data_IF_672371188559
#
_entry.id   IF_672371188559
#
_cell.length_a   1.000
_cell.length_b   1.000
_cell.length_c   1.000
_cell.angle_alpha   90.00
_cell.angle_beta   90.00
_cell.angle_gamma   90.00
#
_symmetry.space_group_name_H-M   'P 1'
#
loop_
_entity.id
_entity.type
_entity.pdbx_description
1 polymer ?
#
# COMPACT_ATOMS: atom_id res chain seq x y z
N UNK A 1 19.43 30.56 -46.30
CA UNK A 1 19.52 31.00 -47.65
C UNK A 1 20.23 29.64 -48.18
N UNK A 2 19.15 29.05 -48.75
CA UNK A 2 19.40 27.95 -49.81
C UNK A 2 20.00 27.14 -49.88
N UNK A 3 20.07 25.88 -50.62
CA UNK A 3 19.30 24.92 -51.07
C UNK A 3 20.20 23.01 -51.70
N UNK A 4 19.32 22.24 -50.96
CA UNK A 4 19.19 21.14 -51.72
C UNK A 4 20.70 20.65 -52.56
N UNK A 5 21.28 19.77 -52.07
CA UNK A 5 21.05 18.18 -51.82
C UNK A 5 20.96 17.49 -53.33
N UNK A 6 21.67 16.13 -53.82
CA UNK A 6 21.22 15.02 -54.59
C UNK A 6 22.24 14.29 -54.83
N UNK A 7 21.67 12.65 -54.08
CA UNK A 7 22.06 11.47 -54.77
C UNK A 7 22.42 11.55 -56.19
N UNK A 8 23.03 10.13 -56.19
CA UNK A 8 22.83 8.98 -57.10
C UNK A 8 23.29 8.60 -57.96
N UNK A 9 24.29 7.13 -57.98
CA UNK A 9 24.19 6.20 -58.94
C UNK A 9 24.70 6.03 -59.77
N UNK A 10 25.85 5.25 -60.16
CA UNK A 10 25.98 4.24 -61.45
C UNK A 10 27.08 3.32 -60.91
N UNK A 11 26.84 1.78 -60.14
CA UNK A 11 26.39 0.32 -61.09
C UNK A 11 27.00 0.32 -62.23
N UNK A 12 28.23 -1.52 -61.91
CA UNK A 12 28.40 -2.15 -63.05
C UNK A 12 29.00 -3.11 -62.39
N UNK A 13 28.38 -4.44 -62.51
CA UNK A 13 28.62 -6.08 -62.46
C UNK A 13 29.56 -5.88 -63.89
N UNK A 14 30.35 -6.78 -63.82
CA UNK A 14 30.88 -7.84 -65.30
C UNK A 14 31.70 -9.21 -64.93
N UNK A 15 31.02 -10.27 -65.54
CA UNK A 15 31.37 -11.15 -65.36
C UNK A 15 33.05 -11.55 -65.49
N UNK A 16 33.95 -12.46 -65.59
CA UNK A 16 34.71 -13.60 -65.78
C UNK A 16 34.99 -14.63 -64.76
N UNK A 17 34.20 -15.57 -65.49
CA UNK A 17 34.10 -17.08 -65.30
C UNK A 17 35.38 -17.51 -65.93
N UNK A 18 36.63 -18.40 -66.02
CA UNK A 18 36.91 -19.86 -66.08
C UNK A 18 38.68 -20.29 -66.24
N UNK A 19 39.27 -20.90 -65.35
CA UNK A 19 39.24 -22.56 -65.35
C UNK A 19 40.31 -22.90 -64.38
N UNK A 20 39.74 -24.49 -64.14
CA UNK A 20 40.68 -25.27 -62.93
C UNK A 20 41.62 -24.84 -62.88
N UNK A 21 42.96 -25.32 -62.11
CA UNK A 21 43.08 -26.69 -61.78
C UNK A 21 43.74 -27.21 -60.14
N UNK A 22 43.51 -27.91 -60.25
CA UNK A 22 43.83 -28.37 -58.53
C UNK A 22 45.70 -28.80 -58.10
N UNK A 23 45.94 -27.96 -57.18
CA UNK A 23 47.10 -28.66 -56.06
C UNK A 23 48.46 -29.11 -56.22
N UNK A 24 49.23 -28.23 -55.80
CA UNK A 24 50.16 -29.35 -54.90
C UNK A 24 50.76 -28.48 -53.37
N UNK A 25 50.19 -29.03 -52.64
CA UNK A 25 50.51 -29.05 -51.44
C UNK A 25 52.33 -28.44 -50.90
N UNK A 26 52.33 -27.15 -50.10
CA UNK A 26 53.25 -27.22 -48.95
C UNK A 26 52.71 -26.59 -47.55
N UNK A 27 52.95 -27.20 -46.86
CA UNK A 27 52.43 -26.49 -45.32
C UNK A 27 53.73 -25.87 -44.62
N UNK A 28 53.31 -24.71 -44.06
CA UNK A 28 54.05 -24.18 -42.83
C UNK A 28 52.97 -23.84 -41.88
N UNK A 29 53.58 -24.62 -40.87
CA UNK A 29 52.97 -24.64 -39.52
C UNK A 29 51.75 -24.21 -39.11
N UNK A 30 50.56 -24.37 -38.91
CA UNK A 30 49.36 -24.16 -38.33
C UNK A 30 49.51 -23.96 -36.87
N UNK A 31 50.57 -24.29 -36.38
CA UNK A 31 50.79 -24.62 -34.85
C UNK A 31 51.11 -23.11 -34.12
N UNK A 32 51.69 -21.67 -34.75
CA UNK A 32 51.76 -20.81 -33.89
C UNK A 32 50.29 -20.17 -33.56
N UNK A 33 49.45 -20.28 -34.88
CA UNK A 33 48.26 -19.24 -35.40
C UNK A 33 47.20 -19.68 -34.05
N UNK A 34 47.03 -20.95 -33.92
CA UNK A 34 45.96 -21.28 -32.77
C UNK A 34 46.78 -21.26 -31.25
N UNK A 35 47.91 -21.15 -31.15
CA UNK A 35 48.53 -20.92 -29.87
C UNK A 35 47.88 -19.11 -29.46
N UNK A 36 48.32 -18.51 -30.20
CA UNK A 36 47.46 -17.08 -29.97
C UNK A 36 45.94 -17.00 -29.88
N UNK A 37 45.75 -17.49 -30.93
CA UNK A 37 44.22 -17.38 -30.75
C UNK A 37 43.06 -18.57 -29.91
N UNK A 38 44.13 -19.78 -28.94
CA UNK A 38 43.23 -20.42 -27.73
C UNK A 38 43.68 -19.37 -26.76
N UNK A 39 44.78 -18.17 -25.98
CA UNK A 39 45.18 -17.77 -25.02
C UNK A 39 44.14 -16.62 -24.68
N UNK A 40 43.96 -15.67 -26.42
CA UNK A 40 42.48 -14.81 -26.77
C UNK A 40 41.25 -15.71 -26.02
N UNK A 41 40.96 -16.54 -26.37
CA UNK A 41 39.77 -17.02 -25.86
C UNK A 41 39.20 -17.30 -24.50
N UNK A 42 40.35 -18.06 -23.86
CA UNK A 42 40.52 -18.24 -22.28
C UNK A 42 40.59 -17.07 -21.22
N UNK A 43 40.41 -15.51 -22.18
CA UNK A 43 40.61 -14.43 -21.19
C UNK A 43 39.57 -14.04 -21.11
N UNK A 44 38.40 -14.48 -22.16
CA UNK A 44 37.04 -13.38 -22.09
C UNK A 44 35.65 -14.46 -21.28
N UNK A 45 36.09 -15.52 -20.64
CA UNK A 45 34.79 -16.30 -20.46
C UNK A 45 35.30 -16.23 -18.40
N UNK A 46 36.18 -15.70 -17.72
CA UNK A 46 36.48 -16.05 -16.64
C UNK A 46 36.16 -14.21 -15.35
N UNK A 47 35.63 -13.11 -16.46
CA UNK A 47 34.74 -11.44 -15.84
C UNK A 47 33.68 -12.24 -14.93
N UNK A 48 32.75 -12.70 -15.27
CA UNK A 48 31.06 -12.65 -14.74
C UNK A 48 31.33 -13.75 -13.41
N UNK A 49 32.19 -14.72 -12.80
CA UNK A 49 31.88 -15.33 -12.00
C UNK A 49 32.51 -14.61 -10.86
N UNK A 50 33.72 -13.75 -11.16
CA UNK A 50 34.30 -12.94 -10.11
C UNK A 50 34.04 -12.16 -9.27
N UNK A 51 32.50 -11.13 -9.87
CA UNK A 51 31.82 -9.98 -9.84
C UNK A 51 30.98 -10.47 -8.50
N UNK A 52 30.06 -11.64 -8.35
CA UNK A 52 29.57 -12.17 -7.77
C UNK A 52 29.89 -12.92 -6.69
N UNK A 53 31.32 -13.48 -6.75
CA UNK A 53 32.00 -14.44 -5.62
C UNK A 53 32.37 -12.56 -4.62
N UNK A 54 33.03 -11.73 -5.65
CA UNK A 54 33.56 -10.46 -4.59
C UNK A 54 32.65 -9.89 -3.78
N UNK A 55 31.11 -9.49 -4.27
CA UNK A 55 29.85 -9.04 -3.60
C UNK A 55 29.65 -9.92 -2.48
N UNK A 56 29.98 -11.40 -2.51
CA UNK A 56 29.33 -12.26 -1.93
C UNK A 56 30.76 -12.32 -0.44
N UNK A 57 31.76 -11.81 -1.24
CA UNK A 57 33.05 -11.31 0.19
C UNK A 57 32.67 -10.59 0.65
N UNK A 58 31.91 -9.56 0.06
CA UNK A 58 31.81 -7.80 0.56
C UNK A 58 30.46 -8.22 1.75
N UNK A 59 29.64 -8.80 1.54
CA UNK A 59 28.35 -9.39 2.20
C UNK A 59 29.00 -10.09 3.49
N UNK A 60 29.89 -11.22 3.40
CA UNK A 60 30.19 -11.98 4.31
C UNK A 60 31.42 -11.29 5.82
N UNK A 61 32.20 -10.73 4.89
CA UNK A 61 32.88 -9.48 5.75
C UNK A 61 32.02 -8.36 6.30
N UNK A 62 31.21 -7.82 5.94
CA UNK A 62 29.91 -7.00 6.39
C UNK A 62 29.24 -7.55 7.38
N UNK A 63 29.24 -8.88 7.82
CA UNK A 63 28.52 -9.84 8.41
C UNK A 63 29.48 -9.91 9.44
N UNK A 64 31.12 -10.31 9.28
CA UNK A 64 31.85 -10.83 10.43
C UNK A 64 32.11 -9.34 11.18
N UNK A 65 32.14 -8.65 10.66
CA UNK A 65 32.59 -6.83 11.09
C UNK A 65 31.37 -6.32 11.86
N UNK A 66 30.29 -6.65 11.49
CA UNK A 66 28.90 -6.51 12.59
C UNK A 66 28.89 -7.21 13.69
N UNK A 67 29.71 -8.66 13.52
CA UNK A 67 29.23 -9.53 14.92
C UNK A 67 30.30 -9.35 15.87
N UNK A 68 31.83 -8.84 15.26
CA UNK A 68 32.80 -8.61 16.08
C UNK A 68 32.60 -7.44 16.52
N UNK A 69 31.94 -6.30 15.95
CA UNK A 69 31.36 -4.95 16.88
C UNK A 69 30.44 -5.18 17.99
N UNK A 70 29.68 -6.00 17.66
CA UNK A 70 28.58 -6.58 18.68
C UNK A 70 29.28 -7.56 19.63
N UNK A 71 30.01 -8.26 19.58
CA UNK A 71 31.44 -8.30 20.73
C UNK A 71 31.80 -7.32 21.44
N UNK A 72 32.82 -6.49 20.95
CA UNK A 72 33.96 -5.95 21.22
C UNK A 72 32.34 -4.77 22.13
N UNK A 73 31.76 -4.22 22.15
CA UNK A 73 31.10 -3.86 22.65
C UNK A 73 30.10 -4.65 23.98
N UNK A 74 30.04 -5.51 23.93
CA UNK A 74 29.30 -6.92 25.12
C UNK A 74 29.96 -6.54 25.85
N UNK A 75 31.69 -7.31 25.26
CA UNK A 75 32.97 -6.82 26.20
C UNK A 75 33.62 -5.93 27.03
N UNK A 76 33.23 -4.65 26.46
CA UNK A 76 33.12 -3.24 27.31
C UNK A 76 32.12 -3.09 28.14
N UNK A 77 30.77 -3.61 28.18
CA UNK A 77 29.25 -3.30 28.90
C UNK A 77 30.15 -4.08 29.79
N UNK A 78 30.45 -5.43 30.23
CA UNK A 78 30.61 -6.67 31.11
C UNK A 78 31.57 -5.72 31.61
N UNK A 79 32.63 -5.55 31.24
CA UNK A 79 34.17 -4.71 31.64
C UNK A 79 33.15 -3.35 32.82
N UNK A 80 32.03 -2.66 32.47
CA UNK A 80 31.67 -1.60 33.04
C UNK A 80 32.36 -0.89 32.84
N UNK A 81 33.22 -0.40 31.55
CA UNK A 81 33.62 0.33 30.84
C UNK A 81 32.81 1.16 29.93
N UNK A 82 32.80 2.44 30.04
CA UNK A 82 31.95 3.38 29.64
C UNK A 82 30.42 3.35 28.87
N UNK A 83 29.82 2.63 30.04
CA UNK A 83 28.79 1.99 29.75
C UNK A 83 27.11 2.89 28.44
N UNK A 84 27.31 4.13 29.74
CA UNK A 84 25.96 4.67 28.49
C UNK A 84 26.15 4.78 26.85
N UNK A 85 28.14 5.11 26.62
CA UNK A 85 28.39 5.22 25.45
C UNK A 85 28.25 3.60 24.76
N UNK A 86 28.93 2.78 24.99
CA UNK A 86 28.66 1.60 24.44
C UNK A 86 27.52 0.91 24.41
N UNK A 87 26.34 1.04 25.29
CA UNK A 87 24.91 0.96 25.27
C UNK A 87 24.47 1.65 24.43
N UNK A 88 24.69 3.09 23.96
CA UNK A 88 24.46 3.79 22.59
C UNK A 88 24.66 3.34 21.38
N UNK A 89 26.13 2.88 21.47
CA UNK A 89 26.60 2.28 19.85
C UNK A 89 26.33 1.40 19.58
N UNK A 90 25.99 0.31 20.76
CA UNK A 90 25.47 -1.01 20.10
C UNK A 90 24.04 -1.08 19.81
N UNK A 91 23.21 -0.22 20.77
CA UNK A 91 21.69 -0.03 20.21
C UNK A 91 21.53 0.29 18.94
N UNK A 92 22.37 1.77 18.78
CA UNK A 92 22.27 2.11 16.97
C UNK A 92 22.73 0.95 16.20
N UNK A 93 24.01 0.80 16.56
CA UNK A 93 24.15 -0.76 15.30
C UNK A 93 23.16 -1.49 15.76
N UNK A 94 22.51 -2.24 16.27
CA UNK A 94 21.69 -3.44 16.39
C UNK A 94 20.20 -2.26 15.63
N UNK A 95 19.95 -1.16 15.44
CA UNK A 95 19.31 -0.62 14.52
C UNK A 95 18.98 -0.60 13.39
N UNK A 96 20.53 0.17 12.74
CA UNK A 96 20.39 -0.37 11.98
C UNK A 96 21.12 -1.45 11.11
N UNK A 97 21.26 -2.21 11.54
CA UNK A 97 20.61 -4.08 11.18
C UNK A 97 19.24 -4.66 11.76
N UNK A 98 18.14 -3.45 11.38
CA UNK A 98 16.49 -3.91 12.11
C UNK A 98 16.80 -5.07 13.19
N UNK A 99 17.40 -5.41 14.14
CA UNK A 99 17.37 -5.79 15.69
C UNK A 99 16.77 -5.04 16.38
N UNK A 100 15.10 -4.60 16.54
CA UNK A 100 14.79 -3.42 17.03
C UNK A 100 14.91 -3.83 18.47
N UNK A 101 14.15 -5.15 18.69
CA UNK A 101 13.80 -5.39 19.92
C UNK A 101 15.27 -4.90 21.12
N UNK A 102 16.55 -5.72 19.96
CA UNK A 102 17.52 -5.55 21.14
C UNK A 102 18.21 -4.11 21.07
N UNK A 103 18.42 -3.52 20.30
CA UNK A 103 18.60 -1.88 20.12
C UNK A 103 17.88 -1.29 20.98
N UNK A 104 15.94 -1.51 21.74
CA UNK A 104 15.33 -0.85 22.21
C UNK A 104 16.32 -1.07 23.46
N UNK A 105 16.49 -2.52 24.08
CA UNK A 105 17.10 -3.24 25.27
C UNK A 105 18.44 -2.20 25.88
N UNK A 106 19.05 -2.45 24.64
CA UNK A 106 20.00 -1.60 25.25
C UNK A 106 20.05 0.02 24.75
N UNK A 107 19.50 0.34 24.35
CA UNK A 107 19.05 2.61 23.96
C UNK A 107 18.29 2.39 25.75
N UNK A 108 18.01 1.54 26.27
CA UNK A 108 17.07 1.95 27.20
C UNK A 108 18.36 2.21 28.76
N UNK A 109 19.17 1.79 28.43
CA UNK A 109 20.54 1.84 29.40
C UNK A 109 21.07 3.08 29.25
N UNK A 110 20.68 4.01 28.22
CA UNK A 110 21.43 5.47 27.86
C UNK A 110 20.85 6.60 27.86
N UNK A 111 20.67 7.53 28.59
CA UNK A 111 20.28 8.69 28.84
C UNK A 111 19.93 9.82 27.79
N UNK A 112 21.08 9.39 27.03
CA UNK A 112 20.81 10.96 25.92
C UNK A 112 19.49 10.87 25.40
N UNK A 113 19.41 12.18 24.82
CA UNK A 113 18.18 12.88 23.63
C UNK A 113 18.65 11.56 22.49
N UNK A 114 19.70 11.01 21.88
CA UNK A 114 19.57 10.19 20.49
C UNK A 114 19.64 8.99 20.74
N UNK A 115 19.71 7.97 21.98
CA UNK A 115 19.06 6.87 22.79
C UNK A 115 17.86 7.27 23.29
N UNK A 116 17.13 8.51 23.41
CA UNK A 116 15.63 8.35 23.58
C UNK A 116 14.89 8.33 22.36
N UNK A 117 15.14 8.95 21.49
CA UNK A 117 14.78 9.37 20.01
C UNK A 117 14.92 7.67 19.74
N UNK A 118 16.05 6.96 19.62
CA UNK A 118 16.40 5.60 19.06
C UNK A 118 15.28 4.48 19.62
N UNK A 119 15.28 4.65 20.73
CA UNK A 119 15.13 3.83 21.87
C UNK A 119 13.03 3.85 21.01
N UNK A 120 12.74 5.01 21.19
CA UNK A 120 11.01 5.34 20.76
C UNK A 120 11.04 4.40 19.05
N UNK A 121 12.03 4.93 18.03
CA UNK A 121 11.62 4.19 16.99
C UNK A 121 11.79 3.22 17.39
N UNK A 122 12.64 2.13 17.55
CA UNK A 122 12.83 0.62 17.84
C UNK A 122 11.12 -0.13 18.55
N UNK A 123 11.05 0.63 19.02
CA UNK A 123 9.81 0.01 19.85
C UNK A 123 9.07 0.45 18.62
N UNK A 124 8.28 1.62 18.30
CA UNK A 124 7.79 1.58 16.64
C UNK A 124 7.56 1.08 15.54
N UNK A 125 9.17 0.59 15.67
CA UNK A 125 9.43 -0.29 14.16
C UNK A 125 9.09 -2.23 14.73
N UNK A 126 9.13 -2.33 16.32
CA UNK A 126 8.93 -3.34 16.81
C UNK A 126 7.06 -3.62 17.26
N UNK A 127 6.75 -2.61 16.15
CA UNK A 127 5.10 -2.93 16.39
C UNK A 127 4.86 -2.49 18.02
N UNK A 128 5.93 -2.42 19.02
CA UNK A 128 4.78 -1.89 20.32
C UNK A 128 4.85 -0.79 20.24
N UNK A 129 3.49 0.07 19.78
CA UNK A 129 3.34 1.66 19.50
C UNK A 129 3.15 1.76 21.32
N UNK A 130 2.18 1.31 22.38
CA UNK A 130 2.21 1.43 23.70
C UNK A 130 3.13 2.04 24.40
N UNK A 131 4.19 0.86 24.65
CA UNK A 131 5.30 1.62 24.87
C UNK A 131 6.47 2.86 23.71
N UNK A 132 6.29 2.65 22.83
CA UNK A 132 6.66 3.66 21.69
C UNK A 132 6.02 5.27 21.86
N UNK A 133 4.63 5.25 22.02
CA UNK A 133 4.29 6.48 22.42
C UNK A 133 4.60 7.03 23.83
N UNK A 134 4.92 6.34 24.83
CA UNK A 134 5.44 6.68 25.97
C UNK A 134 7.16 7.24 26.10
N UNK A 135 7.80 6.33 25.10
CA UNK A 135 9.09 6.69 24.63
C UNK A 135 8.82 8.10 24.33
N UNK A 136 7.94 8.32 23.15
CA UNK A 136 8.18 9.23 22.49
C UNK A 136 7.72 10.87 23.73
N UNK A 137 6.85 11.01 23.98
CA UNK A 137 6.41 11.79 25.08
C UNK A 137 7.37 11.84 25.91
N UNK A 138 8.88 11.42 25.85
CA UNK A 138 10.25 11.62 27.32
C UNK A 138 10.90 12.26 26.51
N UNK A 139 11.01 12.63 24.90
CA UNK A 139 11.74 13.22 23.99
C UNK A 139 11.58 14.56 24.30
N UNK A 140 12.76 15.23 24.63
CA UNK A 140 12.36 16.95 24.62
C UNK A 140 13.03 17.30 23.40
N UNK A 141 12.11 18.73 22.60
CA UNK A 141 12.42 19.11 21.78
C UNK A 141 12.66 17.99 20.40
N UNK A 142 11.48 17.65 20.35
CA UNK A 142 11.45 16.61 19.20
C UNK A 142 12.18 16.85 18.02
N UNK A 143 12.85 16.54 17.01
CA UNK A 143 12.91 16.78 15.43
C UNK A 143 11.66 16.32 14.72
N UNK A 144 11.39 16.64 13.61
CA UNK A 144 10.49 16.38 12.47
C UNK A 144 10.65 15.29 11.87
N UNK A 145 11.37 13.90 12.06
CA UNK A 145 11.66 12.83 12.24
C UNK A 145 10.83 12.13 13.44
N UNK A 146 10.84 12.74 14.16
CA UNK A 146 10.64 12.14 15.60
C UNK A 146 9.17 12.50 15.98
N UNK A 147 9.07 13.64 15.84
CA UNK A 147 7.24 14.07 15.67
C UNK A 147 6.54 13.14 14.61
N UNK A 148 7.22 13.16 13.30
CA UNK A 148 6.66 12.26 12.84
C UNK A 148 6.21 10.76 13.08
N UNK A 149 6.95 10.14 13.13
CA UNK A 149 6.66 9.04 13.67
C UNK A 149 6.17 8.56 14.90
N UNK A 150 6.06 9.45 16.12
CA UNK A 150 4.98 10.05 17.17
C UNK A 150 3.81 10.06 16.68
N UNK A 151 3.71 10.93 15.95
CA UNK A 151 2.08 11.30 15.15
C UNK A 151 1.46 9.72 14.63
N UNK A 152 2.08 9.03 13.93
CA UNK A 152 2.11 7.32 13.20
C UNK A 152 2.02 6.48 14.34
N UNK A 153 2.28 6.67 15.47
CA UNK A 153 2.46 5.89 16.48
C UNK A 153 1.13 5.65 17.10
N UNK A 154 0.66 7.26 17.69
CA UNK A 154 -0.83 7.77 17.75
C UNK A 154 -1.71 7.32 16.99
N UNK A 155 -1.26 7.41 15.52
CA UNK A 155 -2.41 6.87 14.73
C UNK A 155 -2.50 5.64 14.57
N UNK A 156 -1.31 4.67 14.71
CA UNK A 156 -1.84 2.96 15.05
C UNK A 156 -2.67 2.64 16.36
N UNK A 157 -2.56 3.54 17.54
CA UNK A 157 -3.31 3.50 18.60
C UNK A 157 -5.37 3.95 18.10
N UNK A 158 -5.71 4.25 17.24
CA UNK A 158 -6.52 5.04 17.07
C UNK A 158 -6.73 6.75 17.50
N UNK A 159 -5.49 6.79 18.24
CA UNK A 159 -5.64 8.33 18.77
C UNK A 159 -5.10 9.95 18.02
N UNK A 160 -6.85 9.30 16.65
CA UNK A 160 -6.18 10.38 15.83
C UNK A 160 -6.24 12.34 16.24
N UNK A 161 -6.93 12.65 17.30
CA UNK A 161 -6.86 13.55 17.24
C UNK A 161 -5.51 14.41 18.08
N UNK A 162 -5.02 13.39 18.59
CA UNK A 162 -3.65 13.05 19.18
C UNK A 162 -2.40 13.58 17.90
N UNK A 163 -2.64 12.70 17.00
CA UNK A 163 -2.09 12.33 15.88
C UNK A 163 -1.92 13.63 14.94
N UNK A 164 -3.32 14.16 14.77
CA UNK A 164 -3.58 15.19 14.30
C UNK A 164 -2.91 16.58 14.82
N UNK A 165 -3.05 17.05 16.46
CA UNK A 165 -1.74 17.51 16.82
C UNK A 165 -0.52 17.52 16.75
N UNK A 166 -0.18 16.12 16.72
CA UNK A 166 1.66 16.08 16.69
C UNK A 166 2.06 16.42 15.00
N UNK A 167 1.06 15.49 14.17
CA UNK A 167 1.53 15.82 12.75
C UNK A 167 1.35 17.31 12.44
N UNK A 168 0.84 18.00 12.77
CA UNK A 168 0.37 19.37 12.61
C UNK A 168 2.00 19.94 12.99
N UNK A 169 2.60 19.81 14.43
CA UNK A 169 3.87 20.02 14.49
C UNK A 169 5.45 20.06 13.52
N UNK A 170 4.83 19.15 12.95
CA UNK A 170 5.75 18.57 12.29
C UNK A 170 6.08 19.47 10.90
N UNK A 171 7.38 20.32 10.77
CA UNK A 171 7.77 21.60 9.94
C UNK A 171 8.91 21.47 9.12
N UNK A 172 9.86 20.52 9.13
CA UNK A 172 10.81 20.25 8.39
C UNK A 172 10.70 18.98 6.98
N UNK A 173 11.36 19.26 5.71
CA UNK A 173 10.99 18.05 4.73
C UNK A 173 11.97 17.03 5.15
N UNK A 174 11.83 15.51 4.65
CA UNK A 174 11.01 15.50 3.85
C UNK A 174 9.87 15.68 5.17
N UNK A 175 9.81 15.11 5.86
CA UNK A 175 8.54 14.81 7.20
C UNK A 175 7.42 15.65 6.98
N UNK A 176 7.30 17.07 6.74
CA UNK A 176 6.24 17.91 6.70
C UNK A 176 5.03 17.40 5.38
N UNK A 177 5.95 17.23 4.56
CA UNK A 177 4.84 16.55 2.96
C UNK A 177 4.22 15.30 3.11
N UNK A 178 5.12 14.23 3.87
CA UNK A 178 4.28 12.87 4.92
C UNK A 178 3.45 13.25 5.99
N UNK A 179 3.82 14.45 6.53
CA UNK A 179 2.79 14.74 7.62
C UNK A 179 1.28 15.13 7.12
N UNK A 180 1.52 15.87 6.49
CA UNK A 180 0.33 16.67 5.09
C UNK A 180 -0.46 15.74 4.71
N UNK A 181 0.27 14.21 3.89
CA UNK A 181 -0.54 13.35 3.66
C UNK A 181 -1.24 12.61 4.55
N UNK A 182 -0.64 12.11 5.78
CA UNK A 182 -1.33 11.72 7.06
C UNK A 182 -2.48 12.80 7.33
N UNK A 183 -2.23 13.83 7.15
CA UNK A 183 -3.67 14.50 8.25
C UNK A 183 -4.48 14.77 6.60
N UNK A 184 -4.06 14.49 5.50
CA UNK A 184 -5.39 14.48 4.32
C UNK A 184 -6.10 13.52 4.09
N UNK A 185 -5.19 12.04 4.58
CA UNK A 185 -5.78 10.91 4.58
C UNK A 185 -6.85 10.68 5.89
N UNK A 186 -5.97 11.55 6.96
CA UNK A 186 -7.05 10.87 8.39
C UNK A 186 -8.50 11.95 8.49
N UNK A 187 -8.01 13.32 7.97
CA UNK A 187 -9.44 13.84 7.76
C UNK A 187 -10.31 13.73 6.75
N UNK A 188 -9.89 13.56 5.49
CA UNK A 188 -10.42 13.99 4.06
C UNK A 188 -10.97 15.11 4.03
N UNK A 189 -10.42 15.89 5.21
CA UNK A 189 -11.73 17.64 5.31
C UNK A 189 -10.94 18.93 4.12
N UNK A 190 -11.29 18.80 3.21
CA UNK A 190 -10.71 19.90 2.11
C UNK A 190 -11.20 19.93 0.83
N UNK A 191 -12.19 19.00 0.30
CA UNK A 191 -13.09 19.37 -0.53
C UNK A 191 -14.46 19.99 -0.07
N UNK A 192 -14.31 20.92 -0.46
CA UNK A 192 -15.75 21.95 -0.48
C UNK A 192 -16.55 21.44 -1.95
N UNK A 193 -17.10 20.32 -1.80
CA UNK A 193 -17.51 19.91 -2.82
C UNK A 193 -19.20 19.92 -2.84
N UNK A 194 -20.02 20.33 -3.26
CA UNK A 194 -21.28 20.76 -3.49
C UNK A 194 -22.30 19.97 -4.10
N UNK A 195 -22.55 19.36 -3.56
CA UNK A 195 -23.67 18.39 -4.53
C UNK A 195 -23.53 18.87 -5.70
N UNK A 196 -24.22 20.02 -6.66
CA UNK A 196 -24.24 20.02 -7.57
C UNK A 196 -22.85 19.92 -8.50
N UNK A 197 -21.84 19.87 -7.86
CA UNK A 197 -20.77 19.20 -8.81
C UNK A 197 -20.38 17.93 -8.71
N UNK A 198 -21.61 16.91 -8.47
CA UNK A 198 -21.23 15.17 -8.37
C UNK A 198 -21.35 15.15 -9.73
N UNK A 199 -21.44 14.15 -10.51
CA UNK A 199 -21.69 13.16 -11.57
C UNK A 199 -23.09 13.36 -11.84
N UNK A 200 -23.44 13.88 -12.99
CA UNK A 200 -24.96 14.48 -13.06
C UNK A 200 -26.38 13.16 -12.99
N UNK A 201 -25.91 12.05 -13.20
CA UNK A 201 -26.55 10.95 -12.76
C UNK A 201 -27.32 10.70 -11.36
N UNK A 202 -26.22 11.20 -10.41
CA UNK A 202 -25.90 11.07 -8.93
C UNK A 202 -27.06 12.16 -8.44
N UNK A 203 -26.67 13.65 -9.06
CA UNK A 203 -27.27 14.93 -8.76
C UNK A 203 -28.93 14.92 -9.21
N UNK A 204 -29.33 14.18 -10.36
CA UNK A 204 -30.30 14.05 -10.70
C UNK A 204 -31.37 12.79 -9.63
N UNK A 205 -30.89 12.08 -9.56
CA UNK A 205 -31.01 11.07 -8.38
C UNK A 205 -31.30 11.84 -7.23
N UNK A 206 -30.21 12.54 -6.53
CA UNK A 206 -30.60 13.23 -5.12
C UNK A 206 -31.82 14.12 -5.56
N UNK A 207 -31.93 14.85 -6.12
CA UNK A 207 -32.43 16.00 -6.29
C UNK A 207 -34.36 15.52 -6.89
N UNK A 208 -34.31 14.36 -7.22
CA UNK A 208 -35.48 13.42 -7.64
C UNK A 208 -35.89 12.48 -6.05
N UNK A 209 -35.31 12.44 -5.25
CA UNK A 209 -35.54 11.97 -4.38
C UNK A 209 -36.86 12.06 -3.12
N UNK A 210 -37.52 11.27 -3.60
CA UNK A 210 -38.41 11.47 -2.42
C UNK A 210 -38.34 12.08 -0.80
N UNK A 211 -39.49 12.59 -0.43
CA UNK A 211 -39.32 12.75 0.82
C UNK A 211 -39.83 11.87 1.58
N UNK A 212 -40.52 11.32 2.66
CA UNK A 212 -40.30 10.79 4.07
C UNK A 212 -41.76 10.39 3.80
N UNK A 213 -42.96 11.81 3.50
CA UNK A 213 -43.76 11.69 3.23
C UNK A 213 -44.90 10.61 2.19
N UNK A 214 -43.69 9.95 0.92
CA UNK A 214 -44.19 9.22 0.46
C UNK A 214 -43.96 7.36 0.67
N UNK A 215 -43.11 7.30 1.31
CA UNK A 215 -42.75 6.05 2.18
C UNK A 215 -42.70 6.35 3.63
N UNK A 216 -43.91 6.14 4.38
CA UNK A 216 -44.08 6.43 5.66
C UNK A 216 -43.54 5.64 6.64
N UNK A 217 -43.00 3.99 6.04
CA UNK A 217 -42.54 3.19 7.06
C UNK A 217 -40.75 2.99 6.67
N UNK A 218 -40.72 3.45 5.65
CA UNK A 218 -39.42 3.31 5.06
C UNK A 218 -38.10 4.43 6.11
N UNK A 219 -37.41 3.80 6.89
CA UNK A 219 -36.30 4.66 7.22
C UNK A 219 -35.27 5.29 6.39
N UNK A 220 -34.55 4.49 5.41
CA UNK A 220 -34.39 5.41 4.10
C UNK A 220 -34.43 5.09 2.77
N UNK A 221 -33.64 5.61 1.71
CA UNK A 221 -34.24 5.28 0.52
C UNK A 221 -33.03 4.86 -0.39
N UNK A 222 -32.57 3.91 -0.67
CA UNK A 222 -31.65 3.48 -2.08
C UNK A 222 -32.22 3.95 -3.13
N UNK A 223 -31.57 5.42 -3.67
CA UNK A 223 -31.13 5.68 -5.14
C UNK A 223 -30.94 5.45 -6.27
N UNK A 224 -29.51 4.46 -5.50
CA UNK A 224 -29.12 3.67 -6.62
C UNK A 224 -28.29 2.78 -5.73
N UNK A 225 -28.56 1.71 -6.43
CA UNK A 225 -27.52 0.28 -5.89
C UNK A 225 -26.90 0.05 -7.60
N UNK A 226 -25.98 0.11 -7.34
CA UNK A 226 -25.17 -0.11 -9.11
C UNK A 226 -23.73 -1.26 -8.68
N UNK A 227 -24.48 -3.06 -8.80
CA UNK A 227 -23.58 -3.70 -8.66
C UNK A 227 -23.15 -4.38 -9.98
N UNK A 228 -21.39 -4.72 -9.69
CA UNK A 228 -20.32 -5.31 -10.67
C UNK A 228 -19.86 -6.60 -10.46
N UNK A 229 -20.04 -7.92 -10.73
CA UNK A 229 -19.28 -9.02 -10.62
C UNK A 229 -18.44 -9.50 -11.99
N UNK A 230 -17.49 -9.48 -11.98
CA UNK A 230 -16.32 -9.45 -12.92
C UNK A 230 -15.36 -11.22 -12.43
N UNK A 231 -15.83 -12.13 -13.26
CA UNK A 231 -15.05 -13.05 -12.72
C UNK A 231 -13.96 -13.53 -14.35
N UNK A 232 -12.48 -13.67 -14.22
CA UNK A 232 -11.77 -13.37 -14.66
C UNK A 232 -11.33 -15.47 -15.35
N UNK A 233 -11.32 -15.58 -16.39
CA UNK A 233 -10.63 -16.97 -16.80
C UNK A 233 -10.10 -17.78 -15.89
N UNK A 234 -9.24 -17.34 -14.77
CA UNK A 234 -8.40 -17.96 -13.55
C UNK A 234 -9.12 -18.32 -12.55
N UNK A 235 -10.47 -18.24 -12.72
CA UNK A 235 -10.73 -18.04 -11.40
C UNK A 235 -10.63 -16.73 -10.24
N UNK A 236 -10.19 -15.77 -11.02
CA UNK A 236 -10.53 -14.37 -9.95
C UNK A 236 -11.46 -13.93 -10.15
N UNK A 237 -12.29 -13.04 -9.01
CA UNK A 237 -13.36 -12.19 -8.89
C UNK A 237 -12.71 -10.34 -8.56
N UNK A 238 -13.82 -10.17 -9.28
CA UNK A 238 -13.80 -8.59 -8.57
C UNK A 238 -15.25 -8.20 -8.57
N UNK A 239 -15.66 -8.19 -7.06
CA UNK A 239 -17.00 -7.55 -6.88
C UNK A 239 -16.45 -5.84 -6.74
N UNK A 240 -17.46 -4.65 -7.64
CA UNK A 240 -17.57 -3.32 -7.68
C UNK A 240 -19.18 -3.00 -6.63
N UNK A 241 -19.21 -2.43 -6.03
CA UNK A 241 -20.59 -1.83 -5.51
C UNK A 241 -20.28 -0.71 -5.29
N UNK A 242 -21.68 0.33 -5.55
CA UNK A 242 -21.93 1.51 -5.75
C UNK A 242 -23.56 1.83 -5.33
N UNK A 243 -23.17 2.61 -4.08
CA UNK A 243 -24.94 3.10 -3.46
C UNK A 243 -24.66 4.12 -3.29
N UNK A 244 -26.24 5.05 -3.17
CA UNK A 244 -26.46 6.07 -3.09
C UNK A 244 -27.52 5.93 -2.33
N UNK A 245 -28.27 6.53 -1.23
CA UNK A 245 -28.70 5.77 0.20
C UNK A 245 -29.46 7.28 1.29
N UNK A 246 -30.35 7.67 0.85
CA UNK A 246 -30.85 8.77 1.62
C UNK A 246 -31.66 8.61 2.90
N UNK A 247 -31.18 9.49 3.70
CA UNK A 247 -31.41 9.12 5.37
C UNK A 247 -33.50 9.72 4.98
N UNK A 248 -33.69 9.29 5.93
CA UNK A 248 -35.11 9.91 5.89
C UNK A 248 -35.65 10.31 7.33
N UNK A 249 -34.94 9.24 8.35
CA UNK A 249 -35.53 9.65 10.00
C UNK A 249 -34.52 9.19 10.88
N UNK A 250 -34.80 9.31 12.04
CA UNK A 250 -34.17 8.76 13.20
C UNK A 250 -33.19 7.22 12.88
N UNK A 251 -34.05 6.29 12.55
CA UNK A 251 -34.00 5.15 12.15
C UNK A 251 -33.22 5.08 10.92
N UNK A 252 -33.24 5.20 10.02
CA UNK A 252 -31.95 5.08 8.90
C UNK A 252 -30.99 6.02 9.25
N UNK A 253 -30.59 7.09 10.37
CA UNK A 253 -29.36 7.42 10.62
C UNK A 253 -28.48 6.20 11.58
N UNK A 254 -29.59 5.57 12.39
CA UNK A 254 -29.09 4.46 12.79
C UNK A 254 -28.67 2.75 11.99
N UNK A 255 -29.58 2.46 11.13
CA UNK A 255 -28.76 2.11 10.76
C UNK A 255 -27.93 2.21 9.62
N UNK A 256 -27.82 3.20 8.78
CA UNK A 256 -27.05 3.49 7.88
C UNK A 256 -25.23 4.53 8.58
N UNK A 257 -25.41 5.08 9.80
CA UNK A 257 -24.32 5.40 10.37
C UNK A 257 -22.87 4.68 9.85
N UNK A 258 -22.89 3.22 10.48
CA UNK A 258 -21.92 2.52 9.89
C UNK A 258 -22.72 1.79 8.48
N UNK A 259 -22.02 1.50 7.32
CA UNK A 259 -21.52 0.31 6.63
C UNK A 259 -20.48 -0.64 7.48
N UNK A 260 -20.77 -2.31 7.33
CA UNK A 260 -19.88 -3.16 7.17
C UNK A 260 -19.64 -4.21 5.68
N UNK A 261 -18.67 -4.27 5.59
CA UNK A 261 -18.20 -4.67 4.30
C UNK A 261 -17.09 -6.44 4.58
N UNK A 262 -17.96 -7.42 5.12
CA UNK A 262 -17.27 -8.59 5.06
C UNK A 262 -16.29 -8.82 4.07
N UNK A 263 -15.52 -10.10 4.82
CA UNK A 263 -14.53 -10.50 3.86
C UNK A 263 -13.28 -11.19 4.07
N UNK A 264 -12.69 -12.40 3.35
CA UNK A 264 -11.98 -13.14 3.87
C UNK A 264 -10.73 -12.53 3.95
N UNK A 265 -9.76 -12.41 4.98
CA UNK A 265 -8.30 -11.79 4.42
C UNK A 265 -7.12 -12.98 3.76
N UNK A 266 -7.37 -13.94 4.03
CA UNK A 266 -6.84 -15.17 3.28
C UNK A 266 -7.09 -14.90 1.52
N UNK A 267 -8.62 -14.65 1.31
CA UNK A 267 -8.55 -14.66 -0.54
C UNK A 267 -9.01 -13.67 -0.92
N UNK A 268 -9.18 -12.48 -0.03
CA UNK A 268 -10.24 -11.62 -0.60
C UNK A 268 -9.34 -10.19 -0.11
N UNK A 269 -9.57 -8.70 -0.58
CA UNK A 269 -9.02 -7.55 -0.60
C UNK A 269 -10.02 -6.75 -0.48
N UNK A 270 -10.63 -5.88 0.11
CA UNK A 270 -11.28 -4.63 0.12
C UNK A 270 -10.55 -3.38 -0.10
N UNK A 271 -11.03 -2.65 -1.28
CA UNK A 271 -10.45 -1.37 -1.60
C UNK A 271 -12.00 -0.37 -1.90
N UNK A 272 -11.39 0.64 -0.68
CA UNK A 272 -12.52 1.58 -1.28
C UNK A 272 -12.19 2.71 -2.02
N UNK A 273 -13.04 3.27 -3.07
CA UNK A 273 -13.01 3.83 -3.86
C UNK A 273 -13.07 5.26 -2.91
N UNK A 274 -14.02 5.30 -2.63
CA UNK A 274 -14.80 6.69 -1.91
C UNK A 274 -15.70 6.47 -1.32
N UNK A 275 -15.82 6.89 0.22
CA UNK A 275 -17.06 7.03 0.88
C UNK A 275 -17.34 8.56 1.45
N UNK A 276 -18.42 9.05 1.38
CA UNK A 276 -19.07 10.59 1.88
C UNK A 276 -20.26 10.70 2.24
N UNK A 277 -20.81 11.70 2.95
CA UNK A 277 -22.04 12.20 3.90
C UNK A 277 -22.19 13.00 2.85
N UNK A 278 -23.52 13.38 2.10
CA UNK A 278 -23.71 14.59 1.94
C UNK A 278 -24.76 15.25 2.71
N UNK A 279 -25.00 15.83 2.99
CA UNK A 279 -25.56 17.12 4.30
C UNK A 279 -26.87 17.59 3.67
N UNK A 280 -27.87 17.68 4.11
CA UNK A 280 -29.22 18.12 3.58
C UNK A 280 -28.69 19.98 2.85
N UNK A 281 -27.68 20.55 3.21
CA UNK A 281 -27.46 21.79 2.69
C UNK A 281 -26.50 21.33 1.39
N UNK A 282 -26.64 20.56 1.09
CA UNK A 282 -25.65 20.09 -0.11
C UNK A 282 -24.30 19.98 0.03
N UNK A 283 -23.72 20.52 1.22
CA UNK A 283 -22.08 19.93 1.29
C UNK A 283 -21.75 18.50 1.52
N UNK A 284 -20.92 18.11 0.71
CA UNK A 284 -20.07 16.87 0.80
C UNK A 284 -18.87 16.97 2.06
N UNK A 285 -19.25 15.84 2.26
CA UNK A 285 -18.01 15.34 3.47
C UNK A 285 -17.47 14.15 3.60
N UNK A 286 -16.32 13.92 2.84
CA UNK A 286 -15.62 12.78 2.33
C UNK A 286 -15.37 12.30 3.73
N UNK A 287 -15.33 11.07 3.76
CA UNK A 287 -14.83 9.94 4.63
C UNK A 287 -13.41 9.40 5.17
N UNK A 288 -12.98 10.49 5.73
CA UNK A 288 -11.21 10.00 6.18
C UNK A 288 -10.66 8.91 6.63
N UNK A 289 -9.76 8.51 6.84
CA UNK A 289 -9.21 6.69 7.47
C UNK A 289 -9.90 6.66 8.79
N UNK A 290 -9.62 8.45 9.79
CA UNK A 290 -10.48 8.31 10.68
C UNK A 290 -11.79 7.44 10.92
N UNK A 291 -12.39 7.28 10.08
CA UNK A 291 -13.75 6.75 10.30
C UNK A 291 -13.88 5.20 9.62
N UNK A 292 -12.24 4.69 9.25
CA UNK A 292 -12.65 3.24 9.13
C UNK A 292 -11.87 2.12 9.61
N UNK A 293 -11.93 1.35 9.62
CA UNK A 293 -11.49 0.04 10.83
C UNK A 293 -11.54 -1.10 10.18
N UNK A 294 -11.02 -1.99 10.00
CA UNK A 294 -10.50 -3.67 10.10
C UNK A 294 -10.83 -4.29 10.99
N UNK A 295 -11.43 -4.98 11.70
CA UNK A 295 -11.87 -5.88 13.03
C UNK A 295 -12.08 -7.30 12.40
N UNK A 296 -11.56 -8.04 13.39
CA UNK A 296 -12.09 -9.50 13.13
C UNK A 296 -13.67 -9.51 13.33
N UNK A 297 -13.86 -10.35 12.82
CA UNK A 297 -15.42 -10.83 12.98
C UNK A 297 -15.69 -11.56 14.35
N UNK A 298 -15.05 -12.51 14.66
CA UNK A 298 -15.17 -13.65 15.71
C UNK A 298 -13.86 -13.26 16.34
N UNK A 299 -13.74 -12.43 17.28
CA UNK A 299 -13.01 -12.45 18.16
C UNK A 299 -12.91 -13.53 19.28
N UNK A 300 -13.50 -14.09 19.76
CA UNK A 300 -13.27 -15.58 20.51
C UNK A 300 -12.74 -16.98 19.99
N UNK A 301 -12.73 -17.07 18.33
CA UNK A 301 -12.43 -17.47 17.43
C UNK A 301 -11.84 -17.88 16.67
N UNK A 302 -10.05 -18.02 17.20
CA UNK A 302 -9.22 -17.78 16.55
C UNK A 302 -8.99 -18.20 14.69
N UNK A 303 -9.57 -19.25 14.69
CA UNK A 303 -9.82 -20.63 13.59
C UNK A 303 -10.24 -19.58 12.62
N UNK A 304 -11.31 -18.76 13.25
CA UNK A 304 -11.80 -17.62 11.99
C UNK A 304 -11.47 -16.78 11.86
N UNK A 305 -10.21 -16.02 12.15
CA UNK A 305 -9.31 -14.76 12.19
C UNK A 305 -9.27 -14.33 10.90
N UNK A 306 -9.52 -15.10 10.12
CA UNK A 306 -9.36 -14.48 8.22
C UNK A 306 -11.04 -14.10 8.00
N UNK A 307 -11.82 -14.00 9.02
CA UNK A 307 -13.03 -13.37 8.93
C UNK A 307 -13.04 -12.38 9.19
N UNK A 308 -13.33 -10.75 8.66
CA UNK A 308 -12.94 -9.81 8.82
C UNK A 308 -14.23 -8.83 8.52
N UNK A 309 -14.36 -7.58 9.03
CA UNK A 309 -15.41 -6.83 8.51
C UNK A 309 -14.12 -5.53 7.92
N UNK A 310 -14.70 -4.99 7.10
CA UNK A 310 -14.28 -3.17 7.17
C UNK A 310 -15.40 -2.81 7.53
N UNK A 311 -15.55 -2.23 8.35
CA UNK A 311 -16.39 -1.10 8.66
C UNK A 311 -16.14 0.65 8.08
N UNK A 312 -16.89 1.17 7.70
CA UNK A 312 -16.88 2.78 7.50
C UNK A 312 -18.40 3.27 7.92
N UNK A 313 -17.78 4.34 9.07
CA UNK A 313 -18.96 5.26 9.76
C UNK A 313 -18.51 6.60 8.97
N UNK A 314 -19.88 7.13 8.81
CA UNK A 314 -20.29 8.24 8.43
C UNK A 314 -20.28 9.76 8.80
N UNK A 315 -19.47 10.84 8.82
CA UNK A 315 -19.52 11.84 9.64
C UNK A 315 -20.74 12.31 9.39
N UNK A 316 -20.99 13.37 9.88
CA UNK A 316 -22.41 14.37 10.25
C UNK A 316 -23.22 13.91 9.65
N UNK A 317 -23.59 12.47 9.51
CA UNK A 317 -25.27 11.82 8.86
C UNK A 317 -25.98 12.62 10.00
N UNK A 318 -27.53 12.98 9.55
CA UNK A 318 -28.80 13.72 9.97
C UNK A 318 -29.67 13.33 9.07
N UNK A 319 -31.23 13.28 9.67
CA UNK A 319 -32.18 13.32 9.09
C UNK A 319 -32.08 14.32 7.94
N UNK A 320 -32.69 13.94 6.54
CA UNK A 320 -32.50 13.86 5.18
C UNK A 320 -31.05 14.25 4.48
N UNK A 321 -29.68 13.65 5.25
CA UNK A 321 -28.44 13.40 4.69
C UNK A 321 -28.46 11.95 3.49
N UNK A 322 -27.76 12.10 2.89
CA UNK A 322 -27.34 11.21 2.16
C UNK A 322 -26.12 10.49 1.75
N UNK A 323 -26.22 9.18 2.12
CA UNK A 323 -24.41 8.34 2.29
C UNK A 323 -24.32 8.51 0.81
N UNK A 324 -22.98 7.91 0.46
CA UNK A 324 -22.17 7.40 -1.34
C UNK A 324 -21.11 6.49 -0.75
N UNK A 325 -21.46 5.38 -1.18
CA UNK A 325 -19.91 4.98 -1.13
C UNK A 325 -19.75 4.05 -2.46
N UNK A 326 -18.42 3.81 -3.11
CA UNK A 326 -18.24 3.25 -3.99
C UNK A 326 -16.67 2.01 -3.01
N UNK A 327 -17.03 0.88 -3.21
CA UNK A 327 -15.72 -0.12 -3.09
C UNK A 327 -15.72 -1.54 -4.30
N UNK A 328 -14.26 -1.61 -3.89
CA UNK A 328 -14.43 -3.23 -4.83
C UNK A 328 -14.12 -4.19 -3.44
N UNK A 329 -14.34 -5.47 -3.86
CA UNK A 329 -13.51 -6.61 -2.93
C UNK A 329 -12.77 -7.57 -4.37
N UNK A 330 -11.95 -7.77 -3.85
CA UNK A 330 -10.90 -8.70 -5.12
C UNK A 330 -10.78 -9.89 -4.33
N UNK A 331 -11.10 -11.03 -5.37
CA UNK A 331 -11.00 -12.10 -4.62
C UNK A 331 -10.30 -13.01 -5.43
N UNK A 332 -8.76 -13.62 -4.55
CA UNK A 332 -7.50 -14.37 -5.91
C UNK A 332 -8.22 -15.60 -6.17
N UNK A 333 -9.17 -16.08 -5.74
CA UNK A 333 -9.41 -17.54 -5.60
C UNK A 333 -11.59 -18.32 -5.55
N UNK A 334 -11.99 -18.02 -6.62
CA UNK A 334 -13.14 -19.03 -6.07
C UNK A 334 -13.29 -20.30 -5.47
N UNK A 335 -14.34 -20.11 -4.75
CA UNK A 335 -14.22 -21.12 -3.82
C UNK A 335 -14.47 -22.62 -4.17
N UNK A 336 -15.58 -22.79 -5.33
CA UNK A 336 -15.42 -23.88 -5.89
C UNK A 336 -14.73 -24.24 -7.57
N UNK A 337 -13.62 -23.70 -7.59
CA UNK A 337 -13.06 -23.44 -8.99
C UNK A 337 -13.83 -23.35 -10.01
N UNK A 338 -14.44 -24.46 -10.52
CA UNK A 338 -14.63 -24.66 -11.59
C UNK A 338 -16.96 -24.09 -11.60
N UNK A 339 -16.80 -24.08 -10.57
CA UNK A 339 -18.86 -23.43 -10.64
C UNK A 339 -18.36 -21.95 -9.74
N UNK A 340 -19.51 -21.24 -9.73
CA UNK A 340 -19.61 -20.17 -9.37
C UNK A 340 -21.15 -19.76 -9.03
N UNK A 341 -21.37 -19.68 -8.02
CA UNK A 341 -22.50 -19.44 -6.99
C UNK A 341 -22.94 -17.77 -6.30
N UNK A 342 -24.07 -17.29 -6.71
CA UNK A 342 -24.79 -16.26 -6.47
C UNK A 342 -25.72 -16.12 -5.80
N UNK A 343 -26.08 -15.76 -4.61
CA UNK A 343 -27.55 -15.34 -3.95
C UNK A 343 -27.36 -13.98 -4.45
N UNK A 344 -28.21 -13.17 -5.14
CA UNK A 344 -28.60 -11.96 -5.48
C UNK A 344 -30.19 -11.58 -4.83
N UNK A 345 -29.99 -10.34 -3.99
CA UNK A 345 -31.78 -10.25 -3.96
C UNK A 345 -32.05 -9.41 -4.54
N UNK A 346 -33.46 -9.53 -5.17
CA UNK A 346 -33.92 -8.24 -5.86
C UNK A 346 -34.50 -7.08 -5.12
N UNK A 347 -35.10 -7.64 -3.53
CA UNK A 347 -35.57 -6.76 -2.48
C UNK A 347 -34.49 -6.23 -1.70
N UNK A 348 -34.74 -5.33 -1.14
CA UNK A 348 -33.04 -4.66 -0.31
C UNK A 348 -34.76 -4.62 1.02
N UNK A 349 -34.29 -4.53 2.27
CA UNK A 349 -35.01 -4.06 3.65
C UNK A 349 -35.45 -2.54 3.35
N UNK A 350 -34.56 -1.45 2.71
CA UNK A 350 -35.33 -0.71 2.03
C UNK A 350 -35.61 0.02 0.57
N UNK A 351 -36.74 0.71 0.69
CA UNK A 351 -36.97 0.56 -1.09
C UNK A 351 -36.05 1.65 -1.72
N UNK A 352 -35.61 0.64 -2.92
CA UNK A 352 -34.69 0.95 -3.77
C UNK A 352 -35.35 1.95 -4.82
N UNK A 353 -35.07 2.87 -5.35
CA UNK A 353 -35.40 3.23 -6.74
C UNK A 353 -34.34 3.13 -7.91
N UNK A 354 -33.43 2.69 -8.06
CA UNK A 354 -32.62 2.25 -9.40
C UNK A 354 -31.77 1.09 -8.79
N UNK A 355 -31.86 0.19 -9.04
CA UNK A 355 -30.79 -1.07 -9.26
C UNK A 355 -30.26 -1.68 -10.52
N UNK A 356 -28.92 -1.61 -10.74
CA UNK A 356 -28.34 -2.39 -11.75
C UNK A 356 -27.11 -3.48 -11.09
N UNK A 357 -27.63 -4.20 -11.95
CA UNK A 357 -26.87 -5.33 -11.79
C UNK A 357 -26.45 -5.95 -12.98
N UNK A 358 -25.07 -6.25 -12.83
CA UNK A 358 -24.37 -6.99 -14.25
C UNK A 358 -23.31 -7.93 -13.68
N UNK A 359 -23.25 -8.92 -14.39
CA UNK A 359 -22.53 -10.12 -14.36
C UNK A 359 -21.61 -10.30 -15.94
N UNK A 360 -20.20 -10.07 -15.79
CA UNK A 360 -19.24 -10.65 -16.50
C UNK A 360 -18.51 -11.66 -16.05
N UNK A 361 -18.40 -13.18 -17.32
CA UNK A 361 -17.86 -14.10 -16.57
C UNK A 361 -17.11 -14.65 -18.25
N UNK A 362 -16.76 -15.50 -18.23
CA UNK A 362 -16.12 -16.25 -19.46
C UNK A 362 -16.74 -17.24 -19.92
N UNK A 363 -17.31 -17.73 -20.82
CA UNK A 363 -18.33 -18.16 -21.75
C UNK A 363 -18.30 -19.70 -21.76
N UNK A 364 -17.01 -20.31 -20.96
CA UNK A 364 -16.96 -21.54 -20.88
C UNK A 364 -17.20 -21.70 -19.70
N UNK A 365 -17.59 -21.15 -18.86
CA UNK A 365 -17.97 -21.60 -17.19
C UNK A 365 -19.18 -21.58 -17.39
N UNK A 366 -19.89 -22.92 -16.56
CA UNK A 366 -21.02 -23.33 -16.63
C UNK A 366 -21.74 -22.69 -15.29
#
# INVERSE_FOLDING_TARGET
>A
MHIIDTDGILNMKDKRLKIHTQFKKFTFSLSIFYFLFFIFNFLIGCGKNNQLEQARNYSNKSQDYYQQAVKEYKDLIDQSRNLGQANLELGLLYYKHAEYELAGRHLSKSSGQEAKKYRALSLYRSNDFTEAKEAFKKIENPDSETLFFYGQTCEKLNLYDEALGIYSRVLQQPFSALAGEQIQSITKSGENIHQDNLPQELSEAINAAPGAEKYPNAAALILLSDELINISAENTAVFSEHFLIKILNERGKQNFSEIVIDYDSTYEKVELEYARTIRPDGIVVSVGSRHIRDVSKYLNFPLYSNARARIISFPEITEGSIIEYKYKVYRNELINENDFGLAYYLQESEPVTKARFKLIMPGDKP
#
